data_IF_265479035102
#
_entry.id   IF_265479035102
#
_cell.length_a   1.000
_cell.length_b   1.000
_cell.length_c   1.000
_cell.angle_alpha   90.00
_cell.angle_beta   90.00
_cell.angle_gamma   90.00
#
_symmetry.space_group_name_H-M   'P 1'
#
loop_
_entity.id
_entity.type
_entity.pdbx_description
1 polymer ?
#
# COMPACT_ATOMS: atom_id res chain seq x y z
N UNK A 1 -11.60 -28.29 -18.66
CA UNK A 1 -12.13 -27.16 -19.31
C UNK A 1 -11.45 -26.23 -18.32
N UNK A 2 -10.86 -25.61 -19.37
CA UNK A 2 -9.86 -24.64 -18.68
C UNK A 2 -10.84 -23.26 -18.16
N UNK A 3 -10.20 -22.88 -17.26
CA UNK A 3 -10.45 -21.77 -16.24
C UNK A 3 -10.26 -20.27 -16.82
N UNK A 4 -9.69 -19.86 -18.37
CA UNK A 4 -9.35 -19.36 -18.61
C UNK A 4 -9.89 -17.59 -19.21
N UNK A 5 -10.85 -17.10 -18.63
CA UNK A 5 -11.13 -15.83 -18.71
C UNK A 5 -12.19 -14.61 -17.61
N UNK A 6 -12.29 -15.28 -16.53
CA UNK A 6 -12.87 -14.84 -15.25
C UNK A 6 -12.15 -14.61 -13.96
N UNK A 7 -11.41 -14.78 -13.39
CA UNK A 7 -10.53 -14.59 -12.58
C UNK A 7 -9.78 -13.29 -12.49
N UNK A 8 -9.30 -12.79 -13.65
CA UNK A 8 -9.19 -11.83 -13.71
C UNK A 8 -9.79 -10.74 -13.01
N UNK A 9 -10.91 -10.53 -13.34
CA UNK A 9 -11.69 -9.50 -12.39
C UNK A 9 -11.66 -9.49 -10.91
N UNK A 10 -11.46 -10.48 -10.18
CA UNK A 10 -11.26 -10.27 -8.85
C UNK A 10 -9.82 -10.16 -8.06
N UNK A 11 -9.13 -10.80 -8.53
CA UNK A 11 -7.78 -9.97 -7.99
C UNK A 11 -7.51 -8.76 -8.35
N UNK A 12 -8.22 -7.93 -9.48
CA UNK A 12 -7.91 -6.90 -9.92
C UNK A 12 -9.04 -5.66 -9.54
N UNK A 13 -10.26 -6.09 -8.24
CA UNK A 13 -11.04 -5.24 -8.04
C UNK A 13 -11.16 -4.76 -6.84
N UNK A 14 -10.39 -5.65 -5.89
CA UNK A 14 -10.43 -5.91 -4.81
C UNK A 14 -9.14 -5.13 -4.42
N UNK A 15 -7.82 -5.15 -4.76
CA UNK A 15 -6.85 -4.55 -3.91
C UNK A 15 -6.00 -2.94 -4.57
N UNK A 16 -6.53 -3.01 -5.41
CA UNK A 16 -6.54 -0.87 -6.22
C UNK A 16 -7.54 -0.56 -6.64
N UNK A 17 -9.04 -0.89 -6.77
CA UNK A 17 -9.97 -0.08 -6.78
C UNK A 17 -10.63 0.30 -5.76
N UNK A 18 -10.57 0.01 -4.49
CA UNK A 18 -11.48 0.53 -3.62
C UNK A 18 -11.04 0.36 -1.82
N UNK A 19 -9.46 0.73 -1.79
CA UNK A 19 -9.01 0.38 -0.70
C UNK A 19 -8.91 1.75 -0.12
N UNK A 20 -10.48 2.25 0.98
CA UNK A 20 -9.83 3.41 1.89
C UNK A 20 -9.16 2.60 3.01
N UNK A 21 -7.83 2.26 3.06
CA UNK A 21 -7.34 2.08 4.10
C UNK A 21 -6.47 2.48 4.94
N UNK A 22 -5.55 2.59 6.35
CA UNK A 22 -5.46 3.07 7.19
C UNK A 22 -4.10 4.38 6.53
N UNK A 23 -4.55 6.01 6.97
CA UNK A 23 -3.33 6.73 6.45
C UNK A 23 -2.58 6.23 6.70
N UNK A 24 -1.53 6.44 5.84
CA UNK A 24 0.02 6.33 5.56
C UNK A 24 0.75 6.30 6.83
N UNK A 25 1.44 5.71 7.46
CA UNK A 25 1.93 5.96 8.99
C UNK A 25 2.25 7.10 9.28
N UNK A 26 2.20 8.53 9.61
CA UNK A 26 2.81 9.33 9.70
C UNK A 26 2.64 10.23 10.73
N UNK A 27 1.98 9.46 12.13
CA UNK A 27 1.73 10.00 13.53
C UNK A 27 2.69 10.00 14.61
N UNK A 28 3.60 10.79 15.16
CA UNK A 28 4.40 10.71 16.27
C UNK A 28 3.20 12.10 17.41
N UNK A 29 2.74 11.58 17.74
CA UNK A 29 2.42 12.27 19.20
C UNK A 29 2.92 13.61 19.55
N UNK A 30 2.54 14.61 19.63
CA UNK A 30 2.43 14.95 20.80
C UNK A 30 1.53 16.33 21.53
N UNK A 31 0.87 16.30 21.97
CA UNK A 31 0.54 17.45 23.35
C UNK A 31 -0.18 19.03 22.32
N UNK A 32 -1.22 19.20 22.93
CA UNK A 32 -2.27 20.20 22.65
C UNK A 32 -1.48 21.23 23.89
N UNK A 33 -1.58 22.45 23.00
CA UNK A 33 -1.19 23.54 23.56
C UNK A 33 -2.55 24.36 23.48
N UNK A 34 -3.05 24.90 24.52
CA UNK A 34 -4.09 25.78 24.74
C UNK A 34 -4.44 27.37 23.99
N UNK A 35 -5.50 27.52 23.75
CA UNK A 35 -5.28 28.48 22.35
C UNK A 35 -6.15 29.96 23.55
N UNK A 36 -5.96 29.88 24.75
CA UNK A 36 -6.62 30.74 25.10
C UNK A 36 -6.24 31.90 25.65
N UNK A 37 -4.86 32.55 24.81
CA UNK A 37 -4.58 33.79 25.00
C UNK A 37 -3.98 34.23 23.39
N UNK A 38 -4.82 35.01 22.75
CA UNK A 38 -4.09 35.54 21.82
C UNK A 38 -4.98 37.22 21.36
N UNK A 39 -4.80 37.75 22.51
CA UNK A 39 -4.77 39.22 22.01
C UNK A 39 -4.67 39.84 20.94
N UNK A 40 -5.31 40.30 20.26
CA UNK A 40 -4.64 41.65 19.24
C UNK A 40 -3.57 42.15 18.77
N UNK A 41 -2.49 41.80 18.21
CA UNK A 41 -1.89 43.19 17.34
C UNK A 41 -1.59 42.46 16.59
N UNK A 42 -1.87 43.67 15.14
CA UNK A 42 -1.53 44.42 14.02
C UNK A 42 0.30 44.61 13.81
N UNK A 43 0.50 44.09 13.25
CA UNK A 43 2.21 44.43 12.87
C UNK A 43 3.36 43.38 13.08
N UNK A 44 3.70 41.88 12.53
CA UNK A 44 4.71 41.83 12.22
C UNK A 44 4.37 40.41 11.09
N UNK A 45 4.70 40.62 9.74
CA UNK A 45 4.82 39.51 8.60
C UNK A 45 6.22 38.75 9.35
N UNK A 46 6.31 37.70 10.46
CA UNK A 46 6.37 36.71 11.13
C UNK A 46 7.69 36.07 10.10
N UNK A 47 8.75 36.44 9.93
CA UNK A 47 10.20 35.19 9.38
C UNK A 47 10.16 34.30 10.31
N UNK A 48 9.06 33.15 10.80
CA UNK A 48 9.46 32.00 10.89
C UNK A 48 10.52 31.74 9.43
N UNK A 49 11.13 30.84 9.43
CA UNK A 49 11.85 30.23 8.16
C UNK A 49 10.56 28.85 7.86
N UNK A 50 9.92 29.47 7.32
CA UNK A 50 8.49 28.65 6.54
C UNK A 50 9.37 27.28 6.03
N UNK A 51 9.35 26.30 7.24
CA UNK A 51 9.74 24.99 6.73
C UNK A 51 8.11 24.23 5.65
N UNK A 52 8.82 24.78 4.43
CA UNK A 52 7.98 24.44 3.26
C UNK A 52 7.55 22.54 3.69
N UNK A 53 8.60 21.97 3.84
CA UNK A 53 8.53 20.24 4.32
C UNK A 53 7.41 20.30 4.89
N UNK A 54 7.38 20.30 5.97
CA UNK A 54 6.54 20.38 7.69
C UNK A 54 5.10 21.23 7.03
N UNK A 55 4.89 22.36 6.63
CA UNK A 55 3.98 22.68 5.53
C UNK A 55 2.99 21.65 4.76
N UNK A 56 3.99 20.96 3.86
CA UNK A 56 3.40 20.33 2.82
C UNK A 56 2.74 18.83 3.45
N UNK A 57 3.87 18.51 4.45
CA UNK A 57 3.07 17.20 5.69
C UNK A 57 1.41 17.79 6.15
N UNK A 58 1.50 18.66 6.93
CA UNK A 58 0.28 19.42 7.23
C UNK A 58 -0.69 19.58 6.58
N UNK A 59 -0.77 19.52 5.22
CA UNK A 59 -1.23 19.92 3.61
C UNK A 59 -1.99 18.63 3.46
N UNK A 60 -1.03 17.21 3.47
CA UNK A 60 -1.11 16.17 2.94
C UNK A 60 -2.22 15.66 3.94
N UNK A 61 -1.95 15.33 5.80
CA UNK A 61 -2.94 15.26 6.81
C UNK A 61 -4.00 15.88 6.16
N UNK A 62 -4.65 17.29 5.84
CA UNK A 62 -5.86 18.03 5.51
C UNK A 62 -6.18 17.43 4.06
N UNK A 63 -5.81 16.77 3.67
CA UNK A 63 -6.17 15.77 1.75
C UNK A 63 -5.96 17.25 1.19
N UNK A 64 -4.93 18.33 1.04
CA UNK A 64 -5.00 19.28 0.20
C UNK A 64 -3.95 18.57 -0.77
N UNK A 65 -4.09 17.79 -1.08
CA UNK A 65 -2.91 17.17 -2.21
C UNK A 65 -2.00 18.71 -3.10
N UNK A 66 -2.47 19.33 -3.93
CA UNK A 66 -2.34 20.52 -4.78
C UNK A 66 -1.45 21.53 -3.76
N UNK A 67 -2.03 22.04 -2.64
CA UNK A 67 -1.41 22.56 -1.35
C UNK A 67 -0.12 21.65 -0.91
N UNK A 68 -0.10 20.66 -1.07
CA UNK A 68 0.97 19.61 -0.75
C UNK A 68 2.06 19.65 -1.56
N UNK A 69 1.75 19.42 -2.44
CA UNK A 69 2.69 19.61 -4.05
C UNK A 69 3.32 20.70 -3.92
N UNK A 70 2.54 21.96 -3.91
CA UNK A 70 3.62 23.27 -4.25
C UNK A 70 4.29 23.82 -2.95
N UNK A 71 3.77 23.45 -1.59
CA UNK A 71 4.89 23.44 -0.45
C UNK A 71 5.86 22.40 -0.78
N UNK A 72 5.77 20.94 -1.27
CA UNK A 72 7.09 19.79 -1.10
C UNK A 72 7.98 20.51 -2.43
N UNK A 73 7.72 20.77 -3.43
CA UNK A 73 8.22 21.86 -4.64
C UNK A 73 8.65 22.79 -4.42
N UNK A 74 8.71 23.95 -3.19
CA UNK A 74 9.32 24.72 -2.50
C UNK A 74 10.39 24.37 -1.60
N UNK A 75 10.42 23.32 -0.97
CA UNK A 75 10.74 23.13 0.00
C UNK A 75 11.77 22.39 -0.93
N UNK A 76 11.84 21.67 -1.90
CA UNK A 76 12.81 21.45 -2.63
C UNK A 76 13.83 22.58 -3.47
N UNK A 77 13.50 23.56 -3.60
CA UNK A 77 13.98 24.39 -4.36
C UNK A 77 15.17 24.41 -3.75
N UNK A 78 15.08 24.29 -2.03
CA UNK A 78 16.07 25.24 -1.05
C UNK A 78 16.44 24.21 -0.73
N UNK A 79 16.33 22.74 -0.51
CA UNK A 79 17.02 21.68 -0.02
C UNK A 79 16.47 20.58 -1.42
N UNK A 80 17.71 20.43 -2.09
CA UNK A 80 17.18 19.23 -3.39
C UNK A 80 17.61 18.01 -3.15
N UNK A 81 18.24 18.02 -2.48
CA UNK A 81 18.85 16.48 -1.39
C UNK A 81 17.85 15.89 -0.72
N UNK A 82 16.94 16.82 -0.48
CA UNK A 82 16.44 16.00 0.96
C UNK A 82 15.10 14.73 0.16
N UNK A 83 15.53 13.42 0.48
CA UNK A 83 14.94 11.98 -0.35
C UNK A 83 13.42 11.82 0.59
N UNK A 84 13.11 12.48 2.04
CA UNK A 84 12.05 12.29 2.27
C UNK A 84 10.76 13.43 1.99
N UNK A 85 11.20 14.38 1.96
CA UNK A 85 10.58 15.78 0.59
C UNK A 85 10.02 14.95 -0.56
N UNK A 86 11.08 14.64 -1.10
CA UNK A 86 10.68 13.91 -3.03
C UNK A 86 9.65 12.95 -2.54
N UNK A 87 9.89 12.21 -1.73
CA UNK A 87 8.98 10.95 -1.38
C UNK A 87 7.86 11.40 -0.92
N UNK A 88 7.45 12.60 -0.31
CA UNK A 88 6.14 13.24 0.38
C UNK A 88 5.55 13.85 -1.31
N UNK A 89 6.79 14.49 -2.12
CA UNK A 89 5.83 15.03 -3.37
C UNK A 89 5.58 13.88 -3.97
N UNK A 90 5.94 12.94 -4.34
CA UNK A 90 5.47 11.75 -5.12
C UNK A 90 4.11 11.40 -4.49
N UNK A 91 4.12 11.44 -3.05
CA UNK A 91 2.71 10.85 -2.53
C UNK A 91 1.77 11.98 -2.78
N UNK A 92 1.72 13.11 -2.78
CA UNK A 92 0.81 14.31 -2.74
C UNK A 92 0.29 14.26 -4.79
N UNK A 93 1.35 13.73 -5.59
CA UNK A 93 1.20 13.64 -6.97
C UNK A 93 0.45 12.41 -7.37
N UNK A 94 0.48 11.50 -6.25
CA UNK A 94 0.02 9.85 -6.24
C UNK A 94 -1.95 10.09 -6.24
N UNK A 95 -2.30 10.63 -4.97
CA UNK A 95 -3.43 11.32 -4.24
C UNK A 95 -4.37 12.07 -5.33
N UNK A 96 -3.27 12.94 -6.59
CA UNK A 96 -4.31 13.55 -7.11
C UNK A 96 -4.48 12.93 -8.55
N UNK A 97 -4.09 11.40 -8.76
CA UNK A 97 -3.66 10.71 -9.97
C UNK A 97 -2.67 11.39 -10.95
N UNK A 98 -1.56 11.76 -10.48
CA UNK A 98 -0.80 12.51 -11.69
C UNK A 98 0.49 10.98 -11.48
N UNK A 99 0.27 9.76 -11.96
CA UNK A 99 1.05 8.50 -11.57
C UNK A 99 2.26 8.69 -12.08
N UNK A 100 2.34 9.28 -13.41
CA UNK A 100 3.64 9.56 -14.10
C UNK A 100 4.64 10.53 -13.13
N UNK A 101 4.27 11.30 -12.87
CA UNK A 101 5.10 12.31 -12.11
C UNK A 101 5.06 11.73 -10.65
N UNK A 102 4.13 11.15 -10.06
CA UNK A 102 4.75 10.42 -8.54
C UNK A 102 5.49 9.43 -8.52
N UNK A 103 5.87 8.81 -9.75
CA UNK A 103 6.69 7.55 -9.87
C UNK A 103 8.07 8.08 -10.37
N UNK A 104 8.39 9.12 -10.90
CA UNK A 104 9.44 9.99 -11.07
C UNK A 104 9.70 10.51 -9.35
N UNK A 105 9.04 11.04 -8.87
CA UNK A 105 9.34 11.57 -7.75
C UNK A 105 10.06 10.56 -6.25
N UNK A 106 9.23 9.49 -6.44
CA UNK A 106 9.81 8.27 -5.91
C UNK A 106 11.23 7.68 -6.35
N UNK A 107 11.30 7.55 -7.73
CA UNK A 107 12.45 7.31 -8.33
C UNK A 107 13.51 8.15 -7.73
N UNK A 108 13.59 9.01 -7.84
CA UNK A 108 14.31 10.54 -7.53
C UNK A 108 14.91 10.24 -5.56
N UNK A 109 13.99 10.03 -5.24
CA UNK A 109 13.72 9.77 -3.82
C UNK A 109 14.24 8.55 -3.14
N UNK A 110 14.47 7.38 -4.09
CA UNK A 110 15.62 5.99 -3.88
C UNK A 110 17.00 6.38 -4.91
N UNK A 111 17.01 7.71 -5.08
CA UNK A 111 18.33 8.13 -6.27
C UNK A 111 19.11 8.74 -4.35
N UNK A 112 18.16 9.43 -3.84
CA UNK A 112 18.81 9.65 -3.03
C UNK A 112 18.82 10.00 -1.47
N UNK A 113 18.53 8.97 -1.58
CA UNK A 113 18.40 7.59 -0.02
C UNK A 113 18.01 6.46 -0.73
N UNK A 114 19.26 5.26 -1.10
CA UNK A 114 19.04 3.96 -0.97
C UNK A 114 18.27 3.18 -0.06
N UNK A 115 18.55 3.56 1.31
CA UNK A 115 18.03 2.96 2.11
C UNK A 115 16.18 3.36 2.79
N UNK A 116 15.90 4.04 2.01
CA UNK A 116 14.51 5.01 2.11
C UNK A 116 13.10 3.64 2.21
N UNK A 117 13.14 3.01 2.91
CA UNK A 117 12.32 1.68 2.04
C UNK A 117 10.64 2.37 1.78
N UNK A 118 10.29 3.36 2.52
CA UNK A 118 9.01 3.65 2.19
C UNK A 118 9.05 4.44 0.83
N UNK A 119 10.10 5.33 0.09
CA UNK A 119 10.21 5.32 -1.30
C UNK A 119 9.88 4.29 -2.22
N UNK A 120 10.70 2.87 -2.06
CA UNK A 120 10.46 2.00 -2.63
C UNK A 120 9.55 0.96 -2.39
N UNK A 121 8.49 1.26 -1.67
CA UNK A 121 7.44 0.97 -1.26
C UNK A 121 6.09 1.35 -1.32
N UNK A 122 6.04 2.76 -2.13
CA UNK A 122 5.62 3.79 -2.76
C UNK A 122 5.86 3.67 -3.89
N UNK A 123 6.75 3.71 -4.35
CA UNK A 123 7.48 2.99 -6.08
C UNK A 123 6.55 1.79 -6.72
N UNK A 124 6.93 0.64 -5.42
CA UNK A 124 6.22 -0.90 -6.29
C UNK A 124 4.70 -0.06 -6.31
N UNK A 125 3.72 0.20 -5.39
CA UNK A 125 2.67 0.65 -5.77
C UNK A 125 1.96 0.97 -6.88
N UNK A 126 2.95 2.36 -7.05
CA UNK A 126 2.56 3.25 -8.30
C UNK A 126 3.04 2.24 -9.48
N UNK A 127 3.83 1.65 -9.02
CA UNK A 127 4.44 0.89 -11.02
C UNK A 127 3.34 0.12 -10.95
N UNK A 128 2.46 -0.94 -10.28
CA UNK A 128 1.76 -1.94 -9.90
C UNK A 128 0.35 -1.15 -10.65
N UNK A 129 0.22 0.12 -10.29
CA UNK A 129 -1.17 0.70 -10.86
C UNK A 129 -0.99 1.05 -12.37
N UNK A 130 0.44 1.68 -12.84
CA UNK A 130 0.71 1.97 -14.14
C UNK A 130 0.91 0.36 -15.03
N UNK A 131 0.55 -0.81 -14.33
CA UNK A 131 0.34 -2.22 -14.66
C UNK A 131 2.04 -2.32 -15.05
N UNK A 132 3.00 -1.84 -14.68
CA UNK A 132 4.78 -2.19 -15.07
C UNK A 132 4.70 -3.61 -13.89
N UNK A 133 4.21 -4.03 -14.19
CA UNK A 133 4.15 -5.54 -12.97
C UNK A 133 6.07 -5.91 -12.39
N UNK A 134 6.89 -5.77 -13.46
CA UNK A 134 7.92 -6.44 -13.30
C UNK A 134 8.71 -5.55 -12.45
N UNK A 135 9.03 -4.04 -13.00
CA UNK A 135 9.62 -2.88 -11.96
C UNK A 135 9.09 -2.61 -10.97
N UNK A 136 7.13 -2.85 -10.54
CA UNK A 136 6.66 -2.91 -9.08
C UNK A 136 7.58 -4.47 -8.26
N UNK A 137 7.69 -5.75 -8.75
CA UNK A 137 8.26 -6.31 -8.06
C UNK A 137 9.62 -6.01 -7.59
N UNK A 138 10.98 -5.01 -8.28
CA UNK A 138 11.99 -5.08 -7.90
C UNK A 138 11.48 -3.83 -6.79
N UNK A 139 10.73 -2.94 -6.97
CA UNK A 139 10.92 -2.08 -5.96
C UNK A 139 10.22 -3.04 -4.56
N UNK A 140 9.20 -3.27 -4.65
CA UNK A 140 8.46 -4.19 -3.31
C UNK A 140 9.68 -5.13 -2.63
N UNK A 141 10.17 -5.61 -3.64
CA UNK A 141 11.71 -6.62 -3.25
C UNK A 141 12.77 -5.70 -2.60
N UNK A 142 13.21 -4.15 -2.85
CA UNK A 142 14.06 -3.45 -2.21
C UNK A 142 13.59 -3.32 -0.65
N UNK A 143 11.71 -2.51 -0.93
CA UNK A 143 11.40 -2.49 0.20
C UNK A 143 11.37 -3.94 1.49
N UNK A 144 11.22 -4.54 0.75
CA UNK A 144 10.94 -6.15 1.91
C UNK A 144 12.74 -6.26 2.58
N UNK A 145 13.48 -6.33 1.47
CA UNK A 145 14.72 -6.11 2.43
C UNK A 145 15.09 -5.21 3.02
N UNK A 146 14.98 -4.08 2.68
CA UNK A 146 15.16 -2.67 4.46
C UNK A 146 14.39 -2.69 5.10
N UNK A 147 13.44 -3.55 4.87
CA UNK A 147 12.27 -3.34 6.33
C UNK A 147 11.77 -4.90 5.76
N UNK A 148 12.13 -5.97 6.51
CA UNK A 148 11.73 -7.08 6.34
C UNK A 148 10.70 -7.51 8.16
N UNK A 149 10.10 -7.01 8.15
CA UNK A 149 8.59 -6.66 9.08
C UNK A 149 7.56 -6.19 8.71
N UNK A 150 7.71 -5.53 7.72
CA UNK A 150 6.14 -4.87 7.53
C UNK A 150 5.82 -5.73 6.40
N UNK A 151 4.66 -5.79 6.94
CA UNK A 151 3.53 -7.35 6.54
C UNK A 151 2.69 -6.36 5.21
N UNK A 152 2.70 -5.23 5.16
CA UNK A 152 2.14 -4.51 3.71
C UNK A 152 3.11 -4.30 2.53
N UNK A 153 4.23 -4.75 3.09
CA UNK A 153 5.62 -4.48 1.76
C UNK A 153 5.34 -6.36 1.25
N UNK A 154 5.24 -7.00 1.96
CA UNK A 154 5.03 -8.51 1.74
C UNK A 154 3.99 -9.38 1.33
N UNK A 155 2.51 -8.14 1.59
CA UNK A 155 1.36 -8.45 0.76
C UNK A 155 1.48 -8.01 -0.67
N UNK A 156 1.68 -6.90 -0.82
CA UNK A 156 1.28 -5.97 -1.92
C UNK A 156 2.90 -6.29 -2.76
N UNK A 157 3.93 -6.97 -2.84
CA UNK A 157 4.76 -8.03 -3.49
C UNK A 157 3.91 -9.54 -3.59
N UNK A 158 3.35 -9.77 -2.62
CA UNK A 158 2.84 -11.25 -3.08
C UNK A 158 1.59 -10.78 -4.33
N UNK A 159 0.67 -10.01 -3.49
CA UNK A 159 -0.14 -9.39 -4.89
C UNK A 159 0.59 -8.96 -6.61
N UNK A 160 1.72 -8.14 -6.63
CA UNK A 160 1.70 -8.31 -7.54
C UNK A 160 2.41 -9.70 -8.49
N UNK A 161 3.01 -10.47 -7.17
CA UNK A 161 3.90 -11.62 -8.12
C UNK A 161 2.56 -13.14 -8.44
N UNK A 162 1.57 -12.86 -7.77
CA UNK A 162 0.29 -13.36 -8.45
C UNK A 162 -0.44 -12.90 -9.23
N UNK A 163 -0.27 -11.25 -9.92
CA UNK A 163 -0.90 -11.03 -10.88
C UNK A 163 0.24 -11.56 -12.19
N UNK A 164 0.96 -11.26 -11.69
CA UNK A 164 2.36 -11.82 -12.91
C UNK A 164 2.16 -13.65 -12.86
N UNK A 165 1.31 -14.41 -12.30
CA UNK A 165 0.90 -15.54 -12.45
C UNK A 165 2.05 -16.54 -11.43
N UNK A 166 3.16 -15.90 -11.09
CA UNK A 166 4.50 -16.33 -10.33
C UNK A 166 4.44 -16.95 -8.88
N UNK A 167 2.66 -17.72 -9.26
CA UNK A 167 2.11 -18.64 -7.62
C UNK A 167 2.78 -18.70 -6.59
N UNK A 168 4.08 -19.52 -6.81
CA UNK A 168 4.82 -20.28 -5.69
C UNK A 168 5.68 -19.15 -5.41
N UNK A 169 5.97 -17.68 -5.76
CA UNK A 169 6.89 -16.73 -4.95
C UNK A 169 5.72 -16.01 -4.25
N UNK A 170 4.32 -15.67 -4.54
CA UNK A 170 3.12 -15.13 -4.15
C UNK A 170 2.66 -15.90 -2.83
N UNK A 171 2.98 -17.02 -2.88
CA UNK A 171 2.65 -17.79 -1.43
C UNK A 171 3.34 -17.59 -0.60
N UNK A 172 5.00 -17.83 -0.57
CA UNK A 172 5.93 -17.54 0.10
C UNK A 172 5.78 -16.09 0.89
N UNK A 173 5.28 -14.77 -0.16
CA UNK A 173 4.89 -13.81 0.55
C UNK A 173 3.91 -13.60 1.00
N UNK A 174 3.07 -13.99 1.26
CA UNK A 174 1.59 -14.30 2.01
C UNK A 174 1.72 -14.29 3.29
N UNK A 175 2.28 -15.94 3.10
CA UNK A 175 3.08 -16.39 4.03
C UNK A 175 3.78 -15.77 5.14
N UNK A 176 4.41 -14.97 4.92
CA UNK A 176 5.57 -14.03 5.42
C UNK A 176 4.61 -12.65 5.74
N UNK A 177 3.50 -12.52 5.08
CA UNK A 177 2.68 -11.59 5.65
C UNK A 177 2.09 -11.93 6.80
N UNK A 178 1.44 -13.22 6.87
CA UNK A 178 0.39 -13.91 7.87
C UNK A 178 1.28 -14.17 9.05
N UNK A 179 3.14 -14.60 9.03
CA UNK A 179 3.75 -15.19 10.01
C UNK A 179 3.51 -12.67 10.84
N UNK A 180 3.68 -12.05 10.22
CA UNK A 180 4.06 -10.65 10.49
C UNK A 180 2.71 -10.28 11.60
N UNK A 181 1.66 -10.64 10.67
CA UNK A 181 0.64 -9.96 11.39
C UNK A 181 -1.13 -11.07 10.80
N UNK A 182 -0.69 -12.05 11.99
CA UNK A 182 -2.06 -13.56 11.83
C UNK A 182 -3.47 -12.50 11.37
N UNK A 183 -3.78 -11.55 12.19
CA UNK A 183 -5.25 -11.00 11.58
C UNK A 183 -5.34 -10.47 10.35
N UNK A 184 -4.17 -10.63 9.07
CA UNK A 184 -4.17 -9.96 7.77
C UNK A 184 -5.30 -10.67 6.95
N UNK A 185 -6.23 -10.73 7.23
CA UNK A 185 -7.13 -11.32 6.12
C UNK A 185 -7.48 -11.49 4.53
N UNK A 186 -6.63 -10.82 4.10
CA UNK A 186 -6.48 -10.20 2.95
C UNK A 186 -5.39 -11.45 2.31
N UNK A 187 -4.44 -11.90 2.99
CA UNK A 187 -3.56 -12.26 3.08
C UNK A 187 -4.07 -13.69 2.52
N UNK A 188 -4.33 -14.11 3.55
CA UNK A 188 -5.59 -15.79 3.82
C UNK A 188 -6.17 -15.78 2.60
N UNK A 189 -6.84 -14.95 1.90
CA UNK A 189 -7.56 -14.84 0.87
C UNK A 189 -7.01 -15.60 -0.40
N UNK A 190 -6.01 -14.30 -0.35
CA UNK A 190 -5.07 -14.19 -1.52
C UNK A 190 -4.28 -15.43 -1.46
N UNK A 191 -3.46 -15.85 -0.74
CA UNK A 191 -2.84 -17.34 -0.31
C UNK A 191 -3.57 -18.81 -1.09
N UNK A 192 -5.06 -18.56 -0.26
CA UNK A 192 -6.06 -19.36 -0.72
C UNK A 192 -6.24 -19.68 -2.48
N UNK A 193 -6.42 -18.72 -2.95
CA UNK A 193 -6.37 -17.92 -4.17
C UNK A 193 -5.32 -18.67 -5.07
N UNK A 194 -4.00 -18.55 -4.52
CA UNK A 194 -2.71 -18.85 -5.41
C UNK A 194 -2.45 -20.42 -4.99
N UNK A 195 -2.97 -20.66 -3.72
CA UNK A 195 -3.01 -22.58 -3.35
C UNK A 195 -3.91 -23.00 -4.81
N UNK A 196 -5.05 -22.99 -4.70
CA UNK A 196 -5.70 -23.53 -5.76
C UNK A 196 -5.82 -22.97 -7.36
N UNK A 197 -4.95 -22.24 -7.79
CA UNK A 197 -4.17 -22.03 -8.99
C UNK A 197 -2.97 -22.80 -8.94
N UNK A 198 -2.21 -23.70 -7.82
CA UNK A 198 -0.98 -24.62 -7.75
C UNK A 198 -1.50 -26.57 -7.46
N UNK A 199 -3.35 -26.26 -7.57
CA UNK A 199 -3.17 -27.57 -7.42
C UNK A 199 -3.48 -28.28 -5.77
N UNK A 200 -3.05 -27.28 -5.33
CA UNK A 200 -2.86 -27.60 -3.20
C UNK A 200 -4.33 -27.68 -2.90
N UNK A 201 -4.91 -27.83 -3.40
CA UNK A 201 -6.72 -27.34 -2.85
C UNK A 201 -6.72 -27.97 -1.26
N UNK A 202 -6.57 -28.47 -0.56
CA UNK A 202 -6.49 -28.79 0.67
C UNK A 202 -5.99 -27.88 1.52
N UNK A 203 -4.78 -27.06 1.10
CA UNK A 203 -4.20 -25.83 1.82
C UNK A 203 -5.06 -24.36 1.67
N UNK A 204 -5.26 -24.75 -0.02
CA UNK A 204 -6.78 -23.46 -0.48
C UNK A 204 -8.02 -23.57 0.69
N UNK A 205 -8.43 -24.82 0.62
CA UNK A 205 -9.72 -24.45 1.89
C UNK A 205 -9.31 -24.40 3.17
N UNK A 206 -8.14 -24.62 3.74
CA UNK A 206 -7.89 -24.25 5.00
C UNK A 206 -7.65 -22.28 5.22
N UNK A 207 -6.65 -22.22 4.28
CA UNK A 207 -6.51 -20.57 4.01
C UNK A 207 -7.53 -19.71 3.82
N UNK A 208 -9.44 -20.15 3.05
CA UNK A 208 -9.73 -19.10 2.76
C UNK A 208 -11.15 -19.72 3.93
N UNK A 209 -10.96 -20.78 5.25
CA UNK A 209 -11.58 -20.37 5.54
C UNK A 209 -11.47 -19.50 6.72
N UNK A 210 -9.89 -19.57 7.07
CA UNK A 210 -9.39 -18.19 7.94
C UNK A 210 -9.53 -16.81 7.01
N UNK A 211 -9.30 -16.45 5.85
CA UNK A 211 -9.68 -15.53 5.57
C UNK A 211 -11.52 -15.18 5.80
N UNK A 212 -12.35 -15.88 5.29
CA UNK A 212 -13.71 -15.70 6.00
C UNK A 212 -14.01 -15.76 7.26
N UNK A 213 -13.74 -16.47 8.09
CA UNK A 213 -13.26 -16.14 9.66
C UNK A 213 -12.60 -14.71 10.04
N UNK A 214 -11.35 -14.09 9.17
CA UNK A 214 -11.25 -13.23 9.84
C UNK A 214 -12.18 -12.06 9.26
N UNK A 215 -12.35 -11.92 8.44
CA UNK A 215 -13.16 -11.53 7.39
C UNK A 215 -14.88 -10.73 8.35
N UNK A 216 -15.31 -11.51 8.64
CA UNK A 216 -16.43 -12.00 9.75
C UNK A 216 -16.14 -11.13 11.27
N UNK A 217 -14.73 -11.34 11.46
CA UNK A 217 -14.61 -10.66 12.62
C UNK A 217 -14.12 -9.29 12.85
N UNK A 218 -14.14 -9.08 11.49
CA UNK A 218 -13.54 -7.49 11.46
C UNK A 218 -14.93 -6.56 10.90
N UNK A 219 -16.17 -7.49 10.73
CA UNK A 219 -17.26 -6.99 10.42
C UNK A 219 -17.43 -7.17 8.89
N UNK A 220 -16.55 -7.55 7.93
CA UNK A 220 -16.50 -7.55 6.24
C UNK A 220 -17.25 -8.57 5.25
N UNK A 221 -18.54 -8.54 6.06
CA UNK A 221 -19.54 -9.79 5.75
C UNK A 221 -19.44 -9.99 4.09
N UNK A 222 -19.24 -8.76 3.30
CA UNK A 222 -19.14 -9.22 1.90
C UNK A 222 -17.53 -10.03 1.27
N UNK A 223 -16.77 -9.62 2.27
CA UNK A 223 -15.22 -10.44 1.80
C UNK A 223 -15.59 -11.65 2.25
N UNK A 224 -16.36 -11.57 3.36
CA UNK A 224 -16.52 -13.14 3.85
C UNK A 224 -17.44 -14.27 2.95
N UNK A 225 -18.40 -13.37 2.40
CA UNK A 225 -19.19 -13.85 1.79
C UNK A 225 -18.55 -14.35 0.11
N UNK A 226 -17.62 -13.40 -0.17
CA UNK A 226 -16.91 -13.85 -1.25
C UNK A 226 -15.69 -14.98 -0.67
N UNK A 227 -15.15 -14.86 0.28
CA UNK A 227 -14.26 -16.42 0.67
C UNK A 227 -15.26 -17.31 0.79
N UNK A 228 -16.13 -17.41 1.04
CA UNK A 228 -17.37 -18.64 0.78
C UNK A 228 -17.64 -19.30 0.07
N UNK A 229 -17.99 -18.14 -0.95
CA UNK A 229 -18.63 -18.74 -2.68
C UNK A 229 -16.93 -19.25 -3.19
N UNK A 230 -16.01 -19.21 -3.25
CA UNK A 230 -14.81 -19.95 -3.21
C UNK A 230 -14.64 -21.22 -2.73
N UNK A 231 -15.05 -21.06 -1.47
CA UNK A 231 -14.71 -22.51 -0.51
C UNK A 231 -15.47 -23.95 -1.44
N UNK A 232 -16.79 -22.97 -1.63
CA UNK A 232 -18.08 -23.96 -2.38
C UNK A 232 -17.24 -24.32 -4.07
N UNK A 233 -17.51 -23.29 -4.15
CA UNK A 233 -16.62 -24.10 -5.85
C UNK A 233 -14.97 -25.13 -5.49
N UNK A 234 -14.52 -24.73 -5.01
CA UNK A 234 -13.00 -25.56 -4.61
C UNK A 234 -13.79 -26.83 -4.05
N UNK A 235 -14.45 -27.42 -2.95
CA UNK A 235 -14.95 -28.31 -2.28
C UNK A 235 -16.25 -29.18 -3.61
N UNK A 236 -16.43 -28.63 -4.78
CA UNK A 236 -17.35 -29.19 -5.52
C UNK A 236 -16.40 -29.96 -6.54
N UNK A 237 -14.81 -29.45 -6.60
CA UNK A 237 -14.16 -29.89 -7.33
C UNK A 237 -13.22 -31.30 -6.57
N UNK A 238 -13.58 -31.49 -5.24
CA UNK A 238 -13.12 -32.63 -4.66
C UNK A 238 -14.12 -33.46 -4.71
N UNK A 239 -15.26 -33.51 -5.19
CA UNK A 239 -16.50 -34.14 -5.08
C UNK A 239 -17.08 -35.16 -6.72
N UNK A 240 -16.31 -34.66 -7.46
CA UNK A 240 -16.04 -35.14 -8.66
C UNK A 240 -15.08 -36.34 -8.96
#
# INVERSE_FOLDING_TARGET
MFLLPIILGIVCQVALGSWSGPELPGAISNQTTDLSKVGASTGQLSQQPTDFAAEGKRLLEQQDWAGAEAAFRKALLINRQDAKTQNNLGNALAQQGKLVEAIAAFRQATQLDPSLSAAYYNLGYALAQQKDLDASVVAFQQAAKLSPRDADTHYFLGVVLGQQGRYGEAIAAYRRTIELDPDYAEAYGNLGLALAETGRIQEASAALTNARDYFNRQGRSQDAARAEQYLQRIQSQLSE
#
